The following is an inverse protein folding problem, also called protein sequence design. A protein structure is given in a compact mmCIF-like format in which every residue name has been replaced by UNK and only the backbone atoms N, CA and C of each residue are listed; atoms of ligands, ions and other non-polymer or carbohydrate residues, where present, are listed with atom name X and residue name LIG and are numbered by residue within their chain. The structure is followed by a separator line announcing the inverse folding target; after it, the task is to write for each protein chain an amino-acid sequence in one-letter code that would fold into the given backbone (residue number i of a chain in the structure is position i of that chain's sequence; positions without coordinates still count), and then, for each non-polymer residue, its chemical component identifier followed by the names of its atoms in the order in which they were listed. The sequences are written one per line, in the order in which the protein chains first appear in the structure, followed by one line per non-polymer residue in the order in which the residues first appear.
data_IF_860532698044
#
_entry.id   IF_860532698044
#
_cell.length_a   1.000
_cell.length_b   1.000
_cell.length_c   1.000
_cell.angle_alpha   90.00
_cell.angle_beta   90.00
_cell.angle_gamma   90.00
#
_symmetry.space_group_name_H-M   'P 1'
#
loop_
_entity.id
_entity.type
_entity.pdbx_description
1 polymer ?
#
# COMPACT_ATOMS: atom_id res chain seq x y z
N UNK A 1 9.88 -11.36 24.65
CA UNK A 1 9.70 -10.55 24.74
C UNK A 1 7.79 -10.50 25.39
N UNK A 2 7.56 -9.97 26.23
CA UNK A 2 6.20 -10.61 26.86
C UNK A 2 5.39 -9.14 26.44
N UNK A 3 4.50 -9.65 26.25
CA UNK A 3 3.05 -8.91 25.48
C UNK A 3 2.59 -7.63 26.62
N UNK A 4 2.88 -8.03 28.27
CA UNK A 4 2.21 -7.02 29.16
C UNK A 4 3.56 -5.94 28.70
N UNK A 5 4.91 -6.14 28.93
CA UNK A 5 5.93 -5.45 28.78
C UNK A 5 5.68 -4.48 27.69
N UNK A 6 5.03 -4.73 26.40
CA UNK A 6 4.82 -4.21 25.49
C UNK A 6 3.56 -3.10 25.23
N UNK A 7 2.28 -3.79 26.26
CA UNK A 7 1.39 -2.67 26.55
C UNK A 7 1.50 -1.90 27.60
N UNK A 8 2.60 -2.22 28.29
CA UNK A 8 3.21 -0.94 29.18
C UNK A 8 3.93 0.29 28.55
N UNK A 9 5.55 0.00 27.43
CA UNK A 9 5.79 0.99 26.72
C UNK A 9 5.11 1.24 25.72
N UNK A 10 3.87 0.88 25.31
CA UNK A 10 2.43 1.90 24.55
C UNK A 10 2.38 2.96 25.55
N UNK A 11 1.89 2.29 26.52
CA UNK A 11 1.04 3.01 27.18
C UNK A 11 2.06 4.68 27.63
N UNK A 12 3.49 4.24 28.57
CA UNK A 12 4.57 5.14 28.97
C UNK A 12 4.62 5.95 27.52
N UNK A 13 4.39 5.22 26.30
CA UNK A 13 5.16 6.45 25.28
C UNK A 13 3.93 7.29 24.42
N UNK A 14 2.72 6.95 24.75
CA UNK A 14 1.73 7.74 24.24
C UNK A 14 1.46 8.54 25.72
N UNK A 15 1.61 8.66 26.81
CA UNK A 15 1.50 9.70 27.77
C UNK A 15 2.74 10.76 27.47
N UNK A 16 4.01 10.42 27.23
CA UNK A 16 5.13 11.13 26.68
C UNK A 16 4.87 12.16 25.44
N UNK A 17 3.81 11.44 24.76
CA UNK A 17 3.62 12.10 23.32
C UNK A 17 2.00 13.05 23.79
N UNK A 18 1.35 12.86 24.51
CA UNK A 18 0.55 13.34 25.55
C UNK A 18 0.76 14.55 25.98
N UNK A 19 1.85 14.61 26.48
CA UNK A 19 2.76 15.87 27.78
C UNK A 19 3.51 16.29 26.63
N UNK A 20 4.27 16.41 25.34
CA UNK A 20 4.47 16.94 24.47
C UNK A 20 3.36 17.76 23.67
N UNK A 21 2.11 16.88 23.22
CA UNK A 21 1.07 18.12 22.82
C UNK A 21 0.43 18.79 23.97
N UNK A 22 0.37 18.53 25.00
CA UNK A 22 0.15 19.58 25.80
C UNK A 22 1.15 20.66 26.28
N UNK A 23 2.52 20.72 25.58
CA UNK A 23 3.47 21.61 25.47
C UNK A 23 3.59 22.21 24.51
N UNK A 24 2.15 21.75 23.51
CA UNK A 24 2.19 22.74 22.44
C UNK A 24 3.28 22.20 21.15
N UNK A 25 4.39 21.26 21.40
CA UNK A 25 5.21 20.66 20.52
C UNK A 25 4.22 19.61 19.90
N UNK A 26 4.94 19.30 18.64
CA UNK A 26 4.70 17.78 17.99
C UNK A 26 4.87 16.55 19.03
N UNK A 27 3.72 16.00 18.85
CA UNK A 27 4.02 14.40 18.72
C UNK A 27 4.01 13.74 18.06
N UNK A 28 4.00 14.17 16.95
CA UNK A 28 4.02 12.91 15.48
C UNK A 28 4.84 13.80 14.41
N UNK A 29 4.30 13.57 12.96
CA UNK A 29 4.68 14.16 11.98
C UNK A 29 4.46 15.88 11.87
N UNK A 30 5.64 16.16 10.84
CA UNK A 30 5.34 17.47 11.05
C UNK A 30 4.29 17.82 9.64
N UNK A 31 3.59 18.83 9.85
CA UNK A 31 2.63 18.94 8.88
C UNK A 31 2.94 20.26 7.69
N UNK A 32 2.62 20.13 6.57
CA UNK A 32 3.18 21.51 5.26
C UNK A 32 2.91 22.54 6.32
N UNK A 33 3.52 23.61 5.94
CA UNK A 33 3.70 24.69 6.20
C UNK A 33 4.52 24.85 7.37
N UNK A 34 5.15 23.84 7.93
CA UNK A 34 6.05 24.11 8.79
C UNK A 34 7.56 22.63 8.98
N UNK A 35 8.44 23.36 9.49
CA UNK A 35 9.50 22.21 9.63
C UNK A 35 9.92 22.09 10.86
N UNK A 36 10.58 21.13 11.29
CA UNK A 36 10.91 20.92 12.85
C UNK A 36 12.04 21.42 12.89
N UNK A 37 12.06 21.68 14.55
CA UNK A 37 13.40 22.81 14.58
C UNK A 37 14.18 21.66 15.35
N UNK A 38 15.50 21.45 15.58
CA UNK A 38 16.53 20.66 16.10
C UNK A 38 17.41 21.89 17.15
N UNK A 39 16.79 21.69 18.13
CA UNK A 39 17.53 22.25 19.56
C UNK A 39 17.99 21.57 20.81
N UNK A 40 18.77 21.79 21.57
CA UNK A 40 19.38 21.66 22.34
C UNK A 40 19.03 22.19 23.41
N UNK A 41 18.59 21.27 24.90
CA UNK A 41 18.35 22.17 25.70
C UNK A 41 19.85 22.18 26.84
N UNK A 42 19.41 23.16 27.89
CA UNK A 42 20.73 23.53 28.91
C UNK A 42 21.48 22.34 29.21
N UNK A 43 20.62 21.33 29.49
CA UNK A 43 21.52 20.16 29.65
C UNK A 43 21.76 18.92 28.83
N UNK A 44 22.21 19.62 27.43
CA UNK A 44 22.57 18.69 25.83
C UNK A 44 21.42 17.80 25.83
N UNK A 45 20.49 18.09 25.91
CA UNK A 45 19.19 16.77 26.00
C UNK A 45 18.57 17.95 24.60
N UNK A 46 18.03 16.65 23.21
CA UNK A 46 17.56 17.16 22.29
C UNK A 46 16.12 17.86 22.41
N UNK A 47 15.29 19.16 22.63
CA UNK A 47 14.22 19.26 22.42
C UNK A 47 13.60 18.59 21.29
N UNK A 48 12.35 17.36 21.77
CA UNK A 48 11.94 16.49 21.05
C UNK A 48 10.39 17.81 20.64
N UNK A 49 10.21 17.98 19.43
CA UNK A 49 8.62 18.25 18.41
C UNK A 49 8.72 19.97 18.56
N UNK A 50 9.95 21.02 18.28
CA UNK A 50 9.80 21.91 18.29
C UNK A 50 9.47 22.16 16.60
N UNK A 51 8.29 23.29 16.34
CA UNK A 51 8.73 23.29 14.95
C UNK A 51 8.50 24.89 14.56
N UNK A 52 8.81 25.44 13.42
CA UNK A 52 8.73 26.66 13.03
C UNK A 52 8.19 26.75 12.08
N UNK A 53 7.39 28.20 11.47
CA UNK A 53 6.81 27.93 10.38
C UNK A 53 7.87 28.28 8.76
N UNK A 54 7.82 27.34 8.31
CA UNK A 54 8.19 27.53 6.74
C UNK A 54 7.81 28.69 5.33
N UNK A 55 8.13 29.52 5.70
CA UNK A 55 7.35 30.68 5.01
C UNK A 55 7.54 30.49 3.93
N UNK A 56 7.97 29.68 2.92
CA UNK A 56 7.79 29.06 1.25
C UNK A 56 6.30 28.46 1.39
N UNK A 57 5.92 27.24 2.14
CA UNK A 57 5.03 26.38 2.06
C UNK A 57 4.49 27.12 2.94
N UNK A 58 4.15 27.96 3.78
CA UNK A 58 3.11 28.93 4.47
C UNK A 58 2.25 29.96 3.39
N UNK A 59 3.11 30.45 2.36
CA UNK A 59 2.50 31.28 1.39
C UNK A 59 1.57 30.66 0.50
N UNK A 60 2.10 28.99 -0.04
CA UNK A 60 1.16 27.95 -0.31
C UNK A 60 -0.05 27.74 0.44
N UNK A 61 0.26 27.49 1.63
CA UNK A 61 -1.50 27.28 2.47
C UNK A 61 -2.16 28.45 2.25
N UNK A 62 -1.77 30.07 2.81
CA UNK A 62 -2.48 30.93 2.79
C UNK A 62 -3.45 31.27 0.92
N UNK A 63 -2.25 30.86 0.13
CA UNK A 63 -3.19 30.20 -1.42
C UNK A 63 -4.33 29.74 -1.19
N UNK A 64 -3.76 28.42 -0.71
CA UNK A 64 -5.13 27.39 -1.47
C UNK A 64 -6.13 27.72 -0.33
N UNK A 65 -5.53 28.65 0.84
CA UNK A 65 -7.44 28.91 1.71
C UNK A 65 -7.57 30.12 0.84
N UNK A 66 -7.27 31.07 0.33
CA UNK A 66 -7.22 32.37 -0.28
C UNK A 66 -8.24 31.61 -1.66
N UNK A 67 -7.58 30.96 -2.67
CA UNK A 67 -8.25 30.28 -3.56
C UNK A 67 -9.34 29.35 -3.63
N UNK A 68 -9.36 28.89 -2.60
CA UNK A 68 -10.82 28.11 -2.14
C UNK A 68 -11.85 29.33 -1.84
N UNK A 69 -11.23 29.94 -0.99
CA UNK A 69 -12.62 31.01 -0.42
C UNK A 69 -13.33 31.61 -1.44
N UNK A 70 -12.22 32.21 -2.56
CA UNK A 70 -12.76 32.64 -3.90
C UNK A 70 -13.76 31.63 -4.65
N UNK A 71 -14.10 30.66 -4.54
CA UNK A 71 -14.48 29.31 -5.17
C UNK A 71 -13.84 28.48 -6.27
N UNK A 72 -12.73 28.65 -6.39
CA UNK A 72 -11.66 27.99 -7.39
C UNK A 72 -11.98 26.74 -6.76
N UNK A 73 -11.73 25.78 -8.26
CA UNK A 73 -12.39 24.34 -7.18
C UNK A 73 -11.01 23.78 -7.25
N UNK A 74 -10.90 22.53 -5.60
CA UNK A 74 -9.83 22.06 -4.91
C UNK A 74 -8.79 21.10 -6.31
N UNK A 75 -9.57 20.31 -7.81
CA UNK A 75 -8.80 20.08 -8.47
C UNK A 75 -7.87 21.27 -9.51
N UNK A 76 -8.86 22.07 -9.40
CA UNK A 76 -7.84 23.66 -10.54
C UNK A 76 -6.69 23.79 -9.71
N UNK A 77 -6.84 23.82 -8.14
CA UNK A 77 -6.04 24.56 -7.62
C UNK A 77 -5.10 23.21 -7.32
N UNK A 78 -5.13 22.17 -7.01
CA UNK A 78 -4.19 20.67 -7.56
C UNK A 78 -3.19 21.11 -8.80
N UNK A 79 -4.33 21.51 -9.76
CA UNK A 79 -3.32 21.15 -11.52
C UNK A 79 -2.78 22.66 -11.39
N UNK A 80 -3.17 23.82 -11.13
CA UNK A 80 -2.15 24.96 -11.10
C UNK A 80 -1.08 24.55 -10.06
N UNK A 81 -0.68 24.28 -8.61
CA UNK A 81 0.33 24.15 -7.98
C UNK A 81 1.36 23.20 -8.88
N UNK A 82 0.41 22.36 -9.69
CA UNK A 82 1.44 21.11 -10.48
C UNK A 82 2.10 21.92 -11.34
N UNK A 83 1.37 22.32 -12.17
CA UNK A 83 1.29 23.31 -13.38
C UNK A 83 2.98 24.27 -12.90
N UNK A 84 2.53 25.04 -12.17
CA UNK A 84 4.25 25.68 -11.44
C UNK A 84 4.99 24.64 -10.66
N UNK A 85 5.25 23.24 -10.65
CA UNK A 85 5.77 22.36 -10.05
C UNK A 85 6.15 23.11 -8.00
N UNK A 86 5.25 23.72 -7.90
CA UNK A 86 5.01 23.47 -6.74
C UNK A 86 5.37 22.12 -5.61
N UNK A 87 6.20 21.77 -4.68
CA UNK A 87 6.45 20.47 -3.84
C UNK A 87 5.04 20.37 -2.94
N UNK A 88 3.94 19.66 -3.46
CA UNK A 88 3.13 19.22 -2.38
C UNK A 88 3.98 18.14 -0.79
N UNK A 89 3.24 17.95 -0.14
CA UNK A 89 3.15 17.13 1.16
C UNK A 89 4.40 16.71 1.14
N UNK A 90 5.27 16.13 1.75
CA UNK A 90 6.91 14.78 1.47
C UNK A 90 7.14 15.46 0.06
N UNK A 91 7.21 16.12 -0.20
CA UNK A 91 7.74 16.21 -2.07
C UNK A 91 6.73 16.06 -3.36
N UNK A 92 6.01 15.23 -2.89
CA UNK A 92 4.68 14.63 -3.56
C UNK A 92 4.23 15.54 -4.82
N UNK A 93 3.61 15.19 -5.58
CA UNK A 93 2.52 16.24 -6.52
C UNK A 93 0.94 16.73 -5.53
N UNK A 94 0.79 17.54 -5.36
CA UNK A 94 -0.79 18.26 -5.57
C UNK A 94 -1.91 17.41 -5.60
N UNK A 95 -2.80 16.75 -5.43
CA UNK A 95 -4.05 16.14 -5.34
C UNK A 95 -5.43 17.07 -4.49
N UNK A 96 -6.34 16.57 -5.40
CA UNK A 96 -7.76 17.73 -4.86
C UNK A 96 -7.84 17.02 -3.53
N UNK A 97 -7.60 15.63 -3.17
CA UNK A 97 -8.07 14.80 -2.13
C UNK A 97 -6.75 15.35 -1.14
N UNK A 98 -5.56 15.53 -1.51
CA UNK A 98 -4.60 16.35 -0.32
C UNK A 98 -4.97 17.82 0.26
N UNK A 99 -5.69 18.36 -0.03
CA UNK A 99 -6.20 19.52 -0.41
C UNK A 99 -7.37 19.42 0.40
N UNK A 100 -8.40 18.87 0.10
CA UNK A 100 -9.57 18.64 0.52
C UNK A 100 -9.73 17.61 2.03
N UNK A 101 -8.91 16.69 2.23
CA UNK A 101 -8.79 15.70 3.19
C UNK A 101 -10.67 15.35 3.54
N UNK A 102 -10.39 15.12 4.94
CA UNK A 102 -11.82 14.69 5.64
C UNK A 102 -11.72 15.92 7.06
N UNK A 103 -12.52 16.11 7.07
CA UNK A 103 -13.00 17.41 7.89
C UNK A 103 -13.07 17.02 9.12
N UNK A 104 -14.38 16.05 9.27
CA UNK A 104 -14.22 15.32 10.83
C UNK A 104 -12.87 14.91 11.60
N UNK A 105 -11.75 14.50 10.33
CA UNK A 105 -10.52 13.52 10.96
C UNK A 105 -9.44 14.93 11.21
N UNK A 106 -9.70 15.96 10.49
CA UNK A 106 -8.93 16.85 10.84
C UNK A 106 -7.89 16.73 9.80
N UNK A 107 -8.18 16.00 8.88
CA UNK A 107 -7.23 15.46 7.33
C UNK A 107 -7.16 16.18 6.32
N UNK A 108 -6.06 16.67 5.73
CA UNK A 108 -6.03 17.68 4.16
C UNK A 108 -5.48 19.12 4.71
N UNK A 109 -5.09 19.69 3.61
CA UNK A 109 -4.58 21.19 4.04
C UNK A 109 -5.88 21.67 4.68
N UNK A 110 -6.92 21.86 4.50
CA UNK A 110 -8.14 23.04 4.39
C UNK A 110 -8.55 22.52 5.58
N UNK A 111 -8.38 21.60 5.99
CA UNK A 111 -8.86 21.03 7.41
C UNK A 111 -8.05 21.11 8.72
N UNK A 112 -6.40 21.47 8.61
CA UNK A 112 -5.44 21.59 10.17
C UNK A 112 -5.63 23.02 10.19
N UNK A 113 -6.14 22.23 12.12
CA UNK A 113 -6.28 23.56 12.74
C UNK A 113 -4.97 24.29 13.45
N UNK A 114 -3.65 23.87 12.98
CA UNK A 114 -2.78 24.41 13.24
C UNK A 114 -1.94 25.38 12.68
N UNK A 115 -2.91 25.13 11.28
CA UNK A 115 -2.70 26.45 10.36
C UNK A 115 -3.60 28.11 10.95
N UNK A 116 -4.51 27.88 12.00
CA UNK A 116 -5.08 28.77 12.46
C UNK A 116 -4.37 28.83 14.02
N UNK A 117 -3.24 28.31 14.89
CA UNK A 117 -2.51 28.29 16.00
C UNK A 117 -3.42 27.21 16.89
N UNK A 118 -4.30 25.88 16.21
CA UNK A 118 -4.71 25.29 17.21
C UNK A 118 -4.03 23.81 16.84
N UNK A 119 -3.28 23.52 18.02
CA UNK A 119 -2.54 22.05 18.30
C UNK A 119 -4.13 21.19 18.31
N UNK A 120 -3.88 20.53 17.69
CA UNK A 120 -5.16 18.98 18.12
C UNK A 120 -4.80 17.89 17.96
N UNK A 121 -4.11 17.53 19.03
CA UNK A 121 -3.46 15.42 19.10
C UNK A 121 -4.55 14.45 19.67
N UNK A 122 -4.25 13.29 19.18
CA UNK A 122 -4.87 12.26 19.09
C UNK A 122 -6.27 11.94 18.85
N UNK A 123 -6.74 12.70 18.14
CA UNK A 123 -7.90 12.48 17.45
C UNK A 123 -8.60 11.07 17.06
N UNK A 124 -7.35 10.21 16.23
CA UNK A 124 -7.85 9.18 15.68
C UNK A 124 -7.00 7.74 16.18
N UNK A 125 -7.91 6.74 16.32
CA UNK A 125 -6.70 5.49 17.08
C UNK A 125 -6.94 4.49 15.96
N UNK A 126 -5.58 3.70 16.02
CA UNK A 126 -6.01 2.81 15.35
C UNK A 126 -6.08 1.19 15.60
N UNK A 127 -7.60 0.77 15.17
CA UNK A 127 -8.32 -0.62 15.52
C UNK A 127 -7.92 -1.70 15.00
N UNK A 128 -7.64 -2.65 15.46
CA UNK A 128 -7.44 -4.02 14.11
C UNK A 128 -8.98 -4.42 14.16
N UNK A 129 -9.75 -4.35 13.00
CA UNK A 129 -10.88 -4.70 12.66
C UNK A 129 -10.84 -6.52 12.56
N UNK A 130 -11.86 -7.11 13.68
CA UNK A 130 -11.90 -8.25 13.72
C UNK A 130 -12.10 -9.48 13.14
N UNK A 131 -12.83 -8.55 11.73
CA UNK A 131 -13.20 -9.58 10.62
C UNK A 131 -12.21 -9.39 9.66
N UNK A 132 -11.28 -9.01 9.75
CA UNK A 132 -10.23 -8.51 8.57
C UNK A 132 -8.80 -8.55 9.21
N UNK A 133 -8.35 -8.27 10.21
CA UNK A 133 -7.46 -8.04 11.34
C UNK A 133 -6.86 -7.45 10.89
N UNK A 134 -7.40 -6.50 9.85
CA UNK A 134 -6.69 -5.29 9.53
C UNK A 134 -6.79 -4.26 9.96
N UNK A 135 -5.57 -2.99 10.18
CA UNK A 135 -5.86 -1.92 10.89
C UNK A 135 -6.82 -0.91 10.14
N UNK A 136 -7.98 -0.05 10.90
CA UNK A 136 -8.49 0.46 11.20
C UNK A 136 -8.26 1.51 11.83
N UNK A 137 -8.46 3.12 11.33
CA UNK A 137 -8.32 4.33 11.43
C UNK A 137 -10.14 4.80 12.24
N UNK A 138 -9.85 4.76 12.98
CA UNK A 138 -11.47 5.50 14.05
C UNK A 138 -11.10 7.00 14.73
N UNK A 139 -12.04 7.14 14.68
CA UNK A 139 -12.14 9.11 15.45
C UNK A 139 -12.52 8.60 16.53
N UNK A 140 -11.84 9.42 17.96
CA UNK A 140 -11.92 9.20 19.22
C UNK A 140 -12.78 9.94 19.54
N UNK A 141 -13.61 10.20 20.33
CA UNK A 141 -14.39 11.08 21.38
C UNK A 141 -13.25 12.39 22.02
N UNK A 142 -14.53 13.44 21.61
CA UNK A 142 -13.79 14.39 21.67
C UNK A 142 -12.64 14.98 22.62
N UNK A 143 -13.55 14.10 23.99
CA UNK A 143 -13.13 14.79 25.46
C UNK A 143 -11.80 13.89 25.46
N UNK A 144 -11.54 13.01 24.71
CA UNK A 144 -9.98 12.54 24.86
C UNK A 144 -9.28 12.94 23.97
N UNK A 145 -9.75 14.23 23.29
CA UNK A 145 -8.95 15.00 22.21
C UNK A 145 -7.75 15.95 23.23
N UNK A 146 -6.50 16.54 22.81
CA UNK A 146 -5.75 17.27 23.26
C UNK A 146 -5.74 18.58 22.43
N UNK A 147 -6.18 19.17 23.21
CA UNK A 147 -6.51 20.69 22.06
C UNK A 147 -5.52 21.77 23.21
N UNK A 148 -4.37 22.32 22.48
CA UNK A 148 -3.80 23.09 22.66
C UNK A 148 -3.57 24.27 21.63
N UNK A 149 -3.59 25.84 22.60
CA UNK A 149 -3.31 26.86 21.92
C UNK A 149 -1.91 26.96 21.70
N UNK A 150 -1.83 27.66 20.24
CA UNK A 150 -0.43 28.00 19.54
C UNK A 150 -0.47 28.86 19.09
N UNK A 151 -0.80 30.31 18.56
CA UNK A 151 -1.15 31.61 18.25
C UNK A 151 0.39 32.06 17.41
N UNK A 152 1.86 31.44 17.97
CA UNK A 152 2.93 31.44 17.48
C UNK A 152 3.11 30.79 16.42
N UNK A 153 2.44 29.95 15.77
CA UNK A 153 2.17 28.97 14.61
C UNK A 153 1.21 29.07 13.85
N UNK A 154 0.49 30.41 14.03
CA UNK A 154 -0.67 30.46 13.06
C UNK A 154 0.10 31.15 11.66
N UNK A 155 -0.35 30.31 10.48
CA UNK A 155 -0.36 30.67 9.08
C UNK A 155 -1.13 31.60 8.34
N UNK A 156 -2.42 31.24 9.12
CA UNK A 156 -3.90 31.69 8.26
C UNK A 156 -4.80 32.51 9.21
N UNK A 157 -5.54 33.43 9.05
CA UNK A 157 -6.08 34.66 9.49
C UNK A 157 -7.24 33.64 10.03
N UNK A 158 -8.05 34.02 10.78
CA UNK A 158 -9.53 34.02 11.54
C UNK A 158 -10.39 33.90 10.94
N UNK A 159 -10.42 35.23 10.13
CA UNK A 159 -11.53 35.22 8.81
C UNK A 159 -11.69 34.72 7.71
N UNK A 160 -10.20 34.24 6.97
CA UNK A 160 -9.99 33.18 6.15
C UNK A 160 -10.62 31.77 6.26
N UNK A 161 -9.94 31.43 7.63
CA UNK A 161 -10.26 29.87 8.09
C UNK A 161 -12.10 29.53 8.22
N UNK A 162 -12.69 30.88 8.61
CA UNK A 162 -14.00 30.92 8.81
C UNK A 162 -14.74 31.09 7.29
N UNK A 163 -14.34 31.83 6.92
CA UNK A 163 -14.91 31.96 5.06
C UNK A 163 -15.15 30.23 4.08
N UNK A 164 -13.17 30.04 4.62
CA UNK A 164 -13.39 28.33 4.15
C UNK A 164 -14.48 27.55 4.92
N UNK A 165 -14.36 27.41 6.07
CA UNK A 165 -15.53 26.69 7.16
C UNK A 165 -17.26 26.47 6.45
N UNK A 166 -17.30 27.56 6.12
CA UNK A 166 -18.72 28.32 5.46
C UNK A 166 -18.95 27.79 4.63
N UNK A 167 -18.31 28.43 3.56
CA UNK A 167 -18.17 27.11 2.21
C UNK A 167 -17.74 25.62 2.07
N UNK A 168 -17.36 24.91 2.64
CA UNK A 168 -17.63 23.78 2.96
C UNK A 168 -18.53 23.21 4.14
N UNK A 169 -19.58 23.96 4.64
CA UNK A 169 -20.27 24.00 5.10
C UNK A 169 -21.69 23.95 3.97
N UNK A 170 -21.74 25.03 3.26
CA UNK A 170 -22.57 24.89 2.15
C UNK A 170 -22.55 24.06 1.34
N UNK A 171 -21.46 23.28 1.17
CA UNK A 171 -21.31 22.48 0.56
C UNK A 171 -21.50 20.42 0.86
N UNK A 172 -22.56 20.93 2.41
CA UNK A 172 -22.64 19.59 2.46
C UNK A 172 -24.25 19.48 1.76
N UNK A 173 -24.48 18.03 1.00
CA UNK A 173 -25.45 17.64 0.40
C UNK A 173 -26.52 17.42 1.42
N UNK A 174 -27.69 18.05 1.33
CA UNK A 174 -28.83 18.12 1.99
C UNK A 174 -28.89 16.47 1.60
N UNK A 175 -29.65 15.61 2.50
CA UNK A 175 -30.43 14.54 2.60
C UNK A 175 -29.49 13.51 1.81
N UNK A 176 -28.84 12.56 2.49
CA UNK A 176 -28.56 11.25 2.58
C UNK A 176 -27.90 10.95 3.90
N UNK A 177 -28.22 10.15 4.75
CA UNK A 177 -28.29 9.52 6.18
C UNK A 177 -26.58 8.75 6.27
N UNK A 178 -26.45 8.62 5.03
CA UNK A 178 -24.88 7.82 4.81
C UNK A 178 -23.90 8.72 4.54
N UNK A 179 -22.31 9.54 5.30
CA UNK A 179 -21.39 9.66 5.10
C UNK A 179 -21.30 9.38 3.81
N UNK A 180 -20.47 10.43 2.79
CA UNK A 180 -20.15 10.19 1.50
C UNK A 180 -19.27 9.09 1.46
N UNK A 181 -18.14 9.11 2.40
CA UNK A 181 -17.11 7.61 2.57
C UNK A 181 -17.61 6.93 3.34
N UNK A 182 -18.70 6.44 4.02
CA UNK A 182 -19.08 5.37 4.43
C UNK A 182 -20.35 4.37 3.44
N UNK A 183 -20.15 5.17 2.02
CA UNK A 183 -21.30 4.57 1.10
C UNK A 183 -19.80 3.96 0.22
N UNK A 184 -20.50 2.49 0.54
CA UNK A 184 -19.37 1.39 0.46
C UNK A 184 -19.68 1.57 -1.67
N UNK A 185 -18.63 2.69 -2.36
CA UNK A 185 -18.69 2.44 -3.39
C UNK A 185 -18.48 0.72 -3.99
N UNK A 186 -19.90 0.70 -5.12
CA UNK A 186 -19.72 -0.88 -6.05
C UNK A 186 -18.59 -1.09 -6.06
N UNK A 187 -17.86 -2.46 -5.83
CA UNK A 187 -16.24 -3.06 -6.55
C UNK A 187 -17.01 -3.21 -7.79
N UNK A 188 -16.14 -2.67 -8.90
CA UNK A 188 -16.53 -3.46 -10.44
C UNK A 188 -15.10 -4.22 -10.56
N UNK A 189 -15.33 -5.07 -11.66
CA UNK A 189 -14.17 -6.24 -12.14
C UNK A 189 -12.96 -5.51 -11.41
N UNK A 190 -12.91 -4.80 -12.27
CA UNK A 190 -11.12 -4.05 -12.44
C UNK A 190 -11.29 -2.90 -11.29
N UNK A 191 -11.92 -2.81 -10.35
CA UNK A 191 -11.32 -1.95 -9.54
C UNK A 191 -10.39 -1.70 -8.70
N UNK A 192 -9.10 -1.10 -8.62
CA UNK A 192 -7.84 -1.44 -8.51
C UNK A 192 -6.59 -2.22 -9.53
N UNK A 193 -7.27 -2.50 -10.32
CA UNK A 193 -6.16 -2.95 -11.17
C UNK A 193 -5.38 -2.41 -12.58
N UNK A 194 -6.57 -1.56 -13.13
CA UNK A 194 -6.16 -0.78 -13.89
C UNK A 194 -5.08 0.11 -13.64
N UNK A 195 -3.96 0.54 -14.65
CA UNK A 195 -3.17 1.32 -14.72
C UNK A 195 -2.81 2.11 -16.21
N UNK A 196 -2.57 3.40 -16.04
CA UNK A 196 -2.82 4.57 -16.78
C UNK A 196 -1.28 4.22 -17.82
N UNK A 197 -1.01 3.43 -18.92
CA UNK A 197 -0.06 3.60 -20.01
C UNK A 197 0.85 4.94 -19.54
N UNK A 198 0.37 5.82 -19.61
CA UNK A 198 0.94 7.14 -20.11
C UNK A 198 1.89 8.12 -18.30
N UNK A 199 1.51 7.64 -17.31
CA UNK A 199 1.89 8.02 -15.84
C UNK A 199 2.04 6.90 -14.63
N UNK A 200 1.37 5.95 -15.00
CA UNK A 200 1.69 4.22 -14.24
C UNK A 200 0.66 4.41 -12.83
N UNK A 201 -0.23 5.46 -12.87
CA UNK A 201 -1.24 5.96 -11.98
C UNK A 201 -2.61 5.22 -12.64
N UNK A 202 -3.61 4.82 -11.32
CA UNK A 202 -5.11 4.37 -11.33
C UNK A 202 -5.61 4.97 -11.83
N UNK A 203 -6.85 4.03 -12.55
CA UNK A 203 -8.21 5.04 -12.93
C UNK A 203 -8.94 5.42 -11.49
N UNK A 204 -9.84 6.04 -12.33
CA UNK A 204 -11.07 6.44 -11.09
C UNK A 204 -12.21 6.89 -11.78
N UNK A 205 -13.36 5.91 -11.10
CA UNK A 205 -14.73 6.58 -12.04
C UNK A 205 -14.89 7.91 -11.91
N UNK A 206 -15.25 8.09 -13.28
CA UNK A 206 -15.58 9.26 -13.62
C UNK A 206 -16.78 10.29 -13.74
N UNK A 207 -17.59 9.27 -14.18
CA UNK A 207 -18.92 8.85 -14.72
C UNK A 207 -19.97 7.57 -13.80
N UNK A 208 -21.14 7.71 -14.46
CA UNK A 208 -21.96 6.79 -13.32
C UNK A 208 -21.28 5.15 -14.08
N UNK A 209 -20.59 4.93 -15.20
CA UNK A 209 -20.53 3.98 -16.30
C UNK A 209 -19.20 3.96 -17.17
N UNK A 210 -18.34 5.21 -16.59
CA UNK A 210 -16.76 5.20 -17.64
C UNK A 210 -16.08 5.33 -16.33
N UNK A 211 -14.57 5.03 -17.08
CA UNK A 211 -13.37 5.08 -15.69
C UNK A 211 -12.53 5.99 -16.61
N UNK A 212 -11.36 6.90 -15.82
CA UNK A 212 -10.12 7.25 -16.85
C UNK A 212 -8.89 7.61 -15.50
N UNK A 213 -7.96 8.51 -16.28
CA UNK A 213 -6.81 8.21 -15.49
C UNK A 213 -6.92 8.97 -14.16
N UNK A 214 -6.41 8.99 -13.27
CA UNK A 214 -6.59 9.95 -11.39
C UNK A 214 -6.00 10.94 -11.71
N UNK A 215 -4.93 10.54 -12.15
CA UNK A 215 -3.77 11.60 -12.04
C UNK A 215 -4.01 12.84 -12.91
N UNK A 216 -4.46 12.69 -14.45
CA UNK A 216 -4.83 14.14 -15.32
C UNK A 216 -6.24 14.22 -14.70
N UNK A 217 -7.04 13.81 -13.87
CA UNK A 217 -8.41 14.37 -13.36
C UNK A 217 -8.17 15.22 -11.87
N UNK A 218 -7.36 14.09 -11.26
CA UNK A 218 -7.47 14.97 -9.77
C UNK A 218 -6.09 15.55 -9.57
N UNK A 219 -5.18 15.83 -10.15
CA UNK A 219 -3.78 16.82 -10.14
C UNK A 219 -3.14 17.22 -11.67
N UNK A 220 -4.18 17.39 -12.73
CA UNK A 220 -3.91 17.76 -13.43
C UNK A 220 -3.15 17.64 -14.97
N UNK A 221 -3.31 18.44 -15.96
CA UNK A 221 -2.28 18.05 -17.02
C UNK A 221 -0.84 17.80 -16.92
N UNK A 222 -0.20 18.80 -16.41
CA UNK A 222 1.13 18.82 -15.85
C UNK A 222 1.39 17.72 -15.22
N UNK A 223 0.82 16.49 -14.68
CA UNK A 223 0.88 15.30 -14.55
C UNK A 223 0.73 14.35 -15.19
N UNK A 224 -0.22 14.14 -16.15
CA UNK A 224 -0.98 12.98 -17.16
C UNK A 224 -1.41 13.91 -18.27
N UNK A 225 -1.65 13.79 -19.59
CA UNK A 225 -2.56 14.38 -20.22
C UNK A 225 -3.86 13.19 -21.10
N UNK A 226 -3.64 12.02 -20.27
CA UNK A 226 -4.77 11.39 -20.37
C UNK A 226 -5.96 11.99 -20.09
N UNK A 227 -6.52 12.07 -20.66
CA UNK A 227 -7.90 12.35 -20.72
C UNK A 227 -9.21 11.29 -20.99
N UNK A 228 -8.27 10.26 -21.79
CA UNK A 228 -9.49 9.16 -22.33
C UNK A 228 -10.36 8.45 -21.36
N UNK A 229 -11.78 8.53 -21.41
CA UNK A 229 -12.35 7.75 -21.11
C UNK A 229 -12.79 6.34 -21.41
N UNK A 230 -12.62 5.49 -20.77
CA UNK A 230 -13.35 4.24 -21.27
C UNK A 230 -14.69 3.23 -20.39
N UNK A 231 -15.37 3.16 -20.86
CA UNK A 231 -16.81 2.50 -20.59
C UNK A 231 -16.43 1.44 -19.99
N UNK A 232 -16.96 1.14 -18.83
CA UNK A 232 -17.18 -0.13 -17.99
C UNK A 232 -17.48 -0.98 -18.79
N UNK A 233 -18.70 -1.18 -19.48
CA UNK A 233 -19.13 -2.66 -20.34
C UNK A 233 -18.54 -3.18 -21.52
N UNK A 234 -17.93 -2.44 -22.10
CA UNK A 234 -16.42 -2.07 -23.37
C UNK A 234 -15.00 -2.90 -22.57
N UNK A 235 -14.67 -2.32 -21.53
CA UNK A 235 -13.53 -2.65 -20.76
C UNK A 235 -13.48 -3.73 -20.34
N UNK A 236 -15.12 -4.19 -19.49
CA UNK A 236 -15.50 -5.53 -19.05
C UNK A 236 -15.15 -6.39 -19.73
N UNK A 237 -16.08 -6.04 -20.96
CA UNK A 237 -16.26 -7.44 -22.43
C UNK A 237 -14.81 -7.63 -23.24
N UNK A 238 -14.27 -6.58 -23.00
CA UNK A 238 -12.56 -7.16 -23.89
C UNK A 238 -11.69 -7.80 -22.98
N UNK A 239 -11.50 -7.81 -21.87
CA UNK A 239 -10.72 -8.54 -20.81
C UNK A 239 -11.62 -9.95 -20.80
N UNK A 240 -12.81 -9.95 -20.98
CA UNK A 240 -13.50 -11.18 -20.08
C UNK A 240 -13.27 -12.22 -21.68
N UNK A 241 -13.66 -11.26 -22.74
CA UNK A 241 -13.53 -12.09 -23.66
C UNK A 241 -12.07 -12.30 -24.31
N UNK A 242 -10.63 -11.91 -23.56
CA UNK A 242 -9.66 -11.98 -24.03
C UNK A 242 -9.26 -13.24 -22.95
N UNK A 243 -9.42 -13.16 -21.75
CA UNK A 243 -9.29 -14.32 -20.74
C UNK A 243 -9.96 -15.38 -21.12
N UNK A 244 -11.08 -15.47 -21.67
CA UNK A 244 -11.93 -16.77 -22.23
C UNK A 244 -10.89 -17.30 -23.43
N UNK A 245 -10.51 -16.25 -24.69
CA UNK A 245 -10.23 -16.80 -25.86
C UNK A 245 -8.99 -17.20 -26.35
N UNK A 246 -8.10 -16.46 -25.69
CA UNK A 246 -6.51 -15.76 -25.60
C UNK A 246 -5.57 -16.29 -24.91
N UNK A 247 -6.21 -16.56 -23.62
CA UNK A 247 -4.84 -16.40 -22.51
C UNK A 247 -4.50 -18.10 -22.52
N UNK A 248 -5.29 -18.96 -23.08
CA UNK A 248 -5.00 -20.69 -23.06
C UNK A 248 -5.62 -21.02 -23.92
N UNK A 249 -4.56 -20.75 -24.97
CA UNK A 249 -5.34 -21.58 -26.14
C UNK A 249 -4.82 -22.45 -26.21
N UNK A 250 -5.53 -24.35 -26.46
CA UNK A 250 -5.33 -25.53 -26.45
C UNK A 250 -4.40 -26.02 -27.05
N UNK A 251 -3.90 -25.02 -28.02
CA UNK A 251 -2.58 -25.93 -28.84
C UNK A 251 -1.77 -25.10 -28.66
N UNK A 252 -1.62 -23.94 -28.43
CA UNK A 252 -0.52 -23.23 -27.15
C UNK A 252 0.08 -23.77 -26.24
N UNK A 253 -0.84 -24.01 -25.30
CA UNK A 253 -0.86 -24.95 -24.18
C UNK A 253 -0.36 -26.18 -24.16
N UNK A 254 -0.85 -27.08 -25.45
CA UNK A 254 -0.66 -28.33 -25.61
C UNK A 254 1.09 -28.50 -25.97
N UNK A 255 1.61 -27.69 -26.73
CA UNK A 255 3.11 -27.04 -27.29
C UNK A 255 3.67 -26.56 -26.12
N UNK A 256 3.26 -25.57 -25.17
CA UNK A 256 3.97 -25.53 -23.38
C UNK A 256 4.44 -26.55 -23.01
N UNK A 257 3.27 -27.50 -23.04
CA UNK A 257 3.46 -28.39 -21.70
C UNK A 257 4.28 -29.58 -22.24
N UNK A 258 4.42 -30.10 -23.67
CA UNK A 258 5.45 -30.86 -24.02
C UNK A 258 6.61 -30.28 -24.01
N UNK A 259 7.11 -29.18 -24.61
CA UNK A 259 8.42 -28.37 -24.66
C UNK A 259 8.75 -28.01 -23.12
N UNK A 260 7.85 -27.61 -21.78
CA UNK A 260 8.52 -27.90 -20.95
C UNK A 260 8.96 -28.92 -20.04
N UNK A 261 8.12 -29.60 -20.32
CA UNK A 261 8.57 -31.01 -19.61
C UNK A 261 9.94 -31.47 -20.55
N UNK A 262 10.00 -31.67 -21.62
CA UNK A 262 11.07 -32.11 -22.14
C UNK A 262 12.47 -31.02 -21.53
N UNK A 263 12.58 -29.84 -21.59
CA UNK A 263 13.33 -28.55 -21.27
C UNK A 263 13.74 -28.92 -19.55
N UNK A 264 12.66 -29.31 -18.93
CA UNK A 264 12.81 -29.46 -17.37
C UNK A 264 13.40 -30.67 -16.94
N UNK A 265 13.28 -31.62 -17.81
CA UNK A 265 13.85 -33.17 -17.67
C UNK A 265 15.22 -33.18 -18.48
N UNK A 266 15.67 -32.43 -19.44
CA UNK A 266 16.84 -31.88 -19.47
C UNK A 266 17.51 -31.32 -18.83
N UNK A 267 16.98 -30.28 -17.93
CA UNK A 267 17.57 -29.52 -16.82
C UNK A 267 17.99 -30.54 -15.65
N UNK A 268 17.14 -30.90 -14.92
CA UNK A 268 17.28 -32.25 -14.22
C UNK A 268 18.19 -33.66 -14.78
N UNK A 269 18.06 -33.79 -15.47
CA UNK A 269 19.46 -34.70 -16.04
C UNK A 269 21.08 -33.82 -15.67
N UNK A 270 20.34 -32.93 -16.50
CA UNK A 270 22.25 -31.96 -16.51
C UNK A 270 22.61 -31.84 -14.83
N UNK A 271 21.52 -31.17 -14.33
CA UNK A 271 21.72 -31.24 -12.40
C UNK A 271 21.82 -32.76 -11.60
N UNK A 272 21.62 -33.96 -12.35
CA UNK A 272 21.89 -34.71 -11.71
C UNK A 272 23.41 -35.26 -11.76
N UNK A 273 23.07 -35.27 -13.46
CA UNK A 273 24.77 -35.76 -14.04
C UNK A 273 26.06 -34.51 -13.37
N UNK A 274 26.06 -33.27 -12.96
CA UNK A 274 26.64 -32.53 -12.01
C UNK A 274 26.75 -32.82 -10.85
N UNK A 275 25.92 -33.32 -10.06
CA UNK A 275 25.86 -33.55 -8.93
C UNK A 275 26.57 -35.08 -8.28
N UNK A 276 26.26 -35.84 -9.10
CA UNK A 276 27.27 -37.32 -9.15
C UNK A 276 28.06 -37.38 -9.67
N UNK A 277 28.86 -36.11 -10.43
CA UNK A 277 30.11 -35.65 -10.10
C UNK A 277 30.85 -35.52 -8.86
N UNK A 278 29.91 -34.14 -8.37
CA UNK A 278 30.31 -33.90 -6.89
C UNK A 278 30.77 -34.89 -6.37
N UNK A 279 29.08 -35.85 -5.73
CA UNK A 279 29.60 -36.67 -5.18
C UNK A 279 30.62 -37.53 -5.04
N UNK A 280 31.03 -38.06 -6.60
CA UNK A 280 32.41 -39.32 -6.67
C UNK A 280 33.29 -38.27 -6.21
N UNK A 281 33.99 -36.83 -6.46
CA UNK A 281 34.42 -36.03 -6.04
C UNK A 281 34.93 -36.26 -4.25
N UNK A 282 33.25 -36.26 -3.85
CA UNK A 282 33.49 -35.71 -2.35
C UNK A 282 33.98 -37.24 -1.64
N UNK A 283 33.15 -38.46 -2.39
CA UNK A 283 33.52 -39.72 -1.84
C UNK A 283 35.22 -40.12 -2.28
N UNK A 284 35.91 -39.74 -3.37
CA UNK A 284 37.13 -40.07 -3.30
C UNK A 284 38.04 -38.63 -2.21
N UNK A 285 37.77 -37.40 -2.22
CA UNK A 285 38.30 -36.84 -1.09
C UNK A 285 38.35 -37.18 0.54
N UNK A 286 36.99 -38.60 0.55
CA UNK A 286 37.04 -38.96 2.22
C UNK A 286 37.86 -39.97 2.16
N UNK A 287 37.73 -41.05 1.28
CA UNK A 287 38.85 -41.90 0.91
C UNK A 287 40.34 -41.75 0.97
N UNK A 288 40.99 -40.41 0.64
CA UNK A 288 42.07 -40.19 0.51
C UNK A 288 42.41 -39.61 2.15
N UNK A 289 41.36 -38.74 2.71
CA UNK A 289 41.13 -38.11 4.21
C UNK A 289 41.43 -39.71 4.72
N UNK A 290 41.11 -40.85 4.95
CA UNK A 290 41.08 -41.91 5.85
C UNK A 290 42.12 -42.61 5.68
N UNK A 291 43.21 -42.54 4.36
CA UNK A 291 44.27 -43.14 4.14
C UNK A 291 45.56 -42.25 5.01
N UNK A 292 45.37 -41.03 4.94
CA UNK A 292 46.18 -40.27 5.62
C UNK A 292 45.88 -40.48 7.16
N UNK A 293 45.19 -40.83 7.54
CA UNK A 293 43.96 -40.82 9.16
C UNK A 293 45.19 -42.25 9.11
N UNK A 294 45.43 -43.12 8.31
CA UNK A 294 45.97 -44.85 8.51
C UNK A 294 47.21 -44.16 8.60
N UNK A 295 47.96 -43.38 7.59
CA UNK A 295 49.41 -43.35 7.21
C UNK A 295 49.85 -42.24 8.76
N UNK A 296 49.16 -41.73 9.66
CA UNK A 296 49.74 -41.50 10.81
C UNK A 296 49.41 -42.44 12.15
N UNK A 297 48.66 -43.10 11.72
CA UNK A 297 48.36 -44.51 13.02
C UNK A 297 49.83 -45.64 12.53
N UNK A 298 50.26 -45.30 11.32
CA UNK A 298 51.34 -45.90 10.54
C UNK A 298 52.96 -45.44 10.83
N UNK A 299 52.41 -44.22 11.41
CA UNK A 299 53.88 -43.49 12.03
C UNK A 299 54.58 -42.52 11.31
N UNK A 300 53.80 -42.14 10.20
CA UNK A 300 54.46 -41.50 9.63
C UNK A 300 54.70 -40.14 10.34
N UNK A 301 55.40 -39.01 10.05
CA UNK A 301 55.50 -37.55 10.89
C UNK A 301 54.53 -36.87 10.08
N UNK A 302 53.95 -36.36 11.57
CA UNK A 302 52.28 -35.51 11.42
C UNK A 302 52.46 -34.05 10.45
N UNK A 303 53.78 -33.26 10.80
CA UNK A 303 54.09 -32.55 9.86
C UNK A 303 54.33 -32.41 8.86
N UNK A 304 54.28 -33.13 8.02
CA UNK A 304 54.49 -34.14 6.64
C UNK A 304 53.44 -33.70 5.96
N UNK A 305 52.53 -34.34 6.85
CA UNK A 305 50.83 -34.58 6.20
C UNK A 305 49.42 -33.44 6.83
N UNK A 306 50.15 -32.19 7.72
CA UNK A 306 49.20 -31.34 8.14
C UNK A 306 48.35 -30.72 7.12
N UNK A 307 49.51 -29.95 6.21
CA UNK A 307 49.31 -29.56 5.27
C UNK A 307 47.88 -30.01 4.13
N UNK A 308 48.33 -31.05 3.80
CA UNK A 308 47.16 -32.11 2.84
C UNK A 308 46.36 -32.36 3.50
N UNK A 309 46.31 -32.24 4.75
CA UNK A 309 44.81 -32.67 5.38
C UNK A 309 44.19 -31.52 5.82
N UNK A 310 44.76 -30.73 6.02
CA UNK A 310 43.84 -29.28 6.01
C UNK A 310 43.06 -28.75 4.51
N UNK A 311 44.28 -28.97 3.83
CA UNK A 311 43.45 -28.91 2.25
C UNK A 311 42.25 -29.99 2.43
N UNK A 312 42.60 -31.18 2.02
CA UNK A 312 41.52 -32.30 2.15
C UNK A 312 39.75 -31.73 2.57
N UNK A 313 40.31 -31.35 4.22
CA UNK A 313 39.11 -31.16 4.50
C UNK A 313 38.26 -29.98 4.49
N UNK A 314 39.07 -28.67 4.17
CA UNK A 314 38.33 -27.72 3.35
C UNK A 314 37.86 -27.70 2.04
N UNK A 315 38.35 -28.99 1.45
CA UNK A 315 37.77 -29.15 -0.20
C UNK A 315 36.52 -30.27 -0.09
N UNK A 316 36.71 -30.78 1.33
CA UNK A 316 35.51 -31.98 1.84
C UNK A 316 33.85 -31.23 2.08
N UNK A 317 34.68 -30.06 2.90
CA UNK A 317 33.53 -29.09 3.27
C UNK A 317 32.75 -28.03 2.39
N UNK A 318 33.63 -27.80 1.43
CA UNK A 318 33.37 -26.68 0.08
C UNK A 318 32.30 -27.70 -0.93
N UNK A 319 32.52 -29.18 -0.71
CA UNK A 319 31.75 -30.38 -1.60
C UNK A 319 30.70 -30.84 -1.09
N UNK A 320 30.20 -30.68 0.24
CA UNK A 320 29.32 -30.48 1.03
C UNK A 320 28.26 -29.35 1.27
N UNK A 321 28.96 -28.22 1.31
CA UNK A 321 28.05 -27.32 1.10
C UNK A 321 27.50 -27.11 -0.51
N UNK A 322 28.82 -26.92 -1.63
CA UNK A 322 27.97 -27.64 -2.66
C UNK A 322 26.81 -28.72 -2.90
N UNK A 323 26.64 -29.41 -2.61
CA UNK A 323 25.75 -30.68 -2.51
C UNK A 323 24.52 -29.99 -1.99
N UNK A 324 24.66 -29.26 -0.88
CA UNK A 324 23.56 -29.03 -0.22
C UNK A 324 22.97 -28.03 -1.02
N UNK A 325 23.47 -27.18 -1.56
CA UNK A 325 22.67 -26.06 -2.18
C UNK A 325 22.38 -26.29 -3.05
N UNK A 326 22.07 -27.92 -3.63
CA UNK A 326 21.80 -28.18 -5.23
C UNK A 326 21.00 -29.27 -4.88
N UNK A 327 19.68 -29.13 -4.03
CA UNK A 327 18.89 -30.79 -4.27
C UNK A 327 18.74 -31.38 -5.06
N UNK A 328 18.58 -33.16 -5.22
CA UNK A 328 17.89 -33.55 -6.57
C UNK A 328 16.56 -33.08 -6.61
N UNK A 329 16.77 -33.19 -7.94
CA UNK A 329 15.30 -32.49 -9.02
C UNK A 329 14.43 -33.55 -9.15
N UNK A 330 13.16 -33.40 -8.88
CA UNK A 330 12.10 -34.89 -9.14
C UNK A 330 11.65 -34.34 -10.67
N UNK A 331 11.32 -35.30 -11.71
CA UNK A 331 10.94 -34.86 -12.68
C UNK A 331 9.67 -34.28 -12.56
N UNK A 332 9.03 -33.10 -13.53
CA UNK A 332 8.41 -32.19 -13.22
C UNK A 332 7.32 -32.49 -14.37
N UNK A 333 5.86 -32.97 -13.67
CA UNK A 333 4.80 -33.67 -14.35
C UNK A 333 3.92 -32.20 -15.19
N UNK A 334 4.15 -32.16 -15.60
CA UNK A 334 2.15 -31.36 -15.91
C UNK A 334 1.71 -31.69 -16.74
N UNK A 335 0.17 -31.53 -16.21
CA UNK A 335 -1.17 -32.13 -17.05
C UNK A 335 -1.55 -31.64 -18.11
N UNK A 336 -1.69 -32.47 -18.96
CA UNK A 336 -2.49 -31.92 -20.61
C UNK A 336 -3.63 -31.18 -20.29
N UNK A 337 -4.50 -31.87 -19.42
CA UNK A 337 -5.69 -31.12 -19.32
C UNK A 337 -5.67 -29.78 -18.58
N UNK A 338 -4.82 -28.69 -18.55
CA UNK A 338 -4.56 -27.87 -17.67
C UNK A 338 -5.89 -26.41 -18.22
N UNK A 339 -5.47 -26.87 -19.91
CA UNK A 339 -6.04 -25.95 -20.67
C UNK A 339 -7.64 -26.35 -20.84
N UNK A 340 -7.91 -27.51 -20.60
CA UNK A 340 -9.75 -27.71 -20.56
C UNK A 340 -10.32 -27.01 -18.88
N UNK A 341 -9.68 -27.36 -17.83
CA UNK A 341 -9.75 -27.08 -17.06
C UNK A 341 -9.84 -25.64 -16.65
N UNK A 342 -8.81 -24.65 -17.13
CA UNK A 342 -8.55 -23.37 -17.36
C UNK A 342 -9.83 -22.55 -17.71
N UNK A 343 -10.40 -23.82 -19.26
CA UNK A 343 -11.26 -22.79 -19.42
C UNK A 343 -12.73 -23.14 -19.22
N UNK A 344 -13.14 -24.20 -18.74
CA UNK A 344 -14.31 -23.93 -18.03
C UNK A 344 -14.54 -23.12 -16.41
N UNK A 345 -13.23 -23.25 -15.99
CA UNK A 345 -13.18 -22.19 -14.59
C UNK A 345 -13.37 -20.63 -15.26
N UNK A 346 -12.88 -20.58 -16.50
CA UNK A 346 -13.30 -18.76 -17.20
C UNK A 346 -14.51 -19.00 -17.77
N UNK A 347 -15.24 -20.18 -18.12
CA UNK A 347 -16.53 -19.77 -18.48
C UNK A 347 -17.39 -19.82 -17.75
N UNK A 348 -17.13 -20.48 -16.56
CA UNK A 348 -17.78 -20.40 -15.30
C UNK A 348 -18.29 -19.22 -14.49
N UNK A 349 -16.34 -18.44 -14.38
CA UNK A 349 -16.39 -17.00 -13.37
C UNK A 349 -17.13 -16.03 -14.81
N UNK A 350 -17.30 -16.40 -16.23
CA UNK A 350 -17.80 -14.99 -17.07
C UNK A 350 -19.57 -15.51 -16.94
N UNK A 351 -19.93 -16.46 -17.08
CA UNK A 351 -21.21 -16.78 -16.43
C UNK A 351 -21.72 -16.22 -15.06
N UNK A 352 -21.48 -16.37 -14.06
CA UNK A 352 -21.39 -16.00 -12.75
C UNK A 352 -21.78 -13.98 -13.04
N UNK A 353 -20.84 -13.83 -13.57
CA UNK A 353 -20.51 -12.13 -13.47
C UNK A 353 -22.05 -11.70 -14.21
N UNK A 354 -22.45 -12.64 -15.45
CA UNK A 354 -23.39 -12.28 -16.10
C UNK A 354 -24.25 -12.07 -15.74
N UNK A 355 -24.67 -13.60 -14.81
CA UNK A 355 -26.06 -13.72 -14.08
C UNK A 355 -26.34 -12.48 -12.70
N UNK A 356 -24.79 -12.12 -11.97
CA UNK A 356 -25.14 -10.64 -10.93
C UNK A 356 -25.78 -9.90 -11.68
N UNK A 357 -24.75 -9.53 -13.23
CA UNK A 357 -25.39 -7.87 -13.25
C UNK A 357 -27.00 -8.38 -13.86
N UNK A 358 -27.42 -8.87 -14.39
CA UNK A 358 -29.23 -8.55 -13.84
C UNK A 358 -29.35 -8.14 -13.22
N UNK A 359 -29.03 -8.89 -11.83
CA UNK A 359 -29.98 -8.67 -10.16
C UNK A 359 -29.57 -7.48 -10.10
N UNK A 360 -28.64 -7.04 -10.38
CA UNK A 360 -27.92 -5.12 -10.01
C UNK A 360 -29.11 -4.19 -10.53
N UNK A 361 -29.45 -4.55 -11.85
CA UNK A 361 -30.61 -3.88 -12.56
C UNK A 361 -32.35 -4.07 -11.48
N UNK A 362 -32.53 -4.70 -11.21
CA UNK A 362 -33.68 -5.11 -10.45
C UNK A 362 -33.74 -4.27 -9.23
N UNK A 363 -32.72 -4.45 -8.57
CA UNK A 363 -32.73 -3.76 -6.83
C UNK A 363 -32.87 -2.41 -7.08
N UNK A 364 -32.47 -1.61 -8.23
CA UNK A 364 -32.69 -0.29 -8.11
C UNK A 364 -33.82 0.77 -8.96
N UNK A 365 -34.99 -0.29 -8.29
CA UNK A 365 -36.69 0.50 -8.75
C UNK A 365 -37.18 -0.30 -7.92
N UNK A 366 -37.55 -0.24 -6.84
CA UNK A 366 -38.62 -0.58 -5.83
C UNK A 366 -38.20 -0.27 -4.32
N UNK A 367 -37.89 0.86 -3.83
CA UNK A 367 -38.21 0.76 -2.88
C UNK A 367 -39.23 1.20 -2.09
N UNK A 368 -40.26 -0.46 -2.15
CA UNK A 368 -42.02 -0.14 -2.05
C UNK A 368 -41.53 0.41 -0.14
N UNK A 369 -42.25 1.19 0.17
CA UNK A 369 -42.52 1.80 1.66
C UNK A 369 -43.46 0.22 2.35
N UNK A 370 -42.79 -0.19 3.12
CA UNK A 370 -43.62 -1.14 3.88
C UNK A 370 -43.36 -0.35 5.61
N UNK A 371 -44.69 0.64 5.75
CA UNK A 371 -44.96 0.57 6.94
C UNK A 371 -45.55 -0.41 7.92
N UNK A 372 -44.69 -0.83 8.64
CA UNK A 372 -44.67 -1.56 10.11
C UNK A 372 -45.88 -1.35 11.18
N UNK A 373 -46.99 -1.57 11.03
CA UNK A 373 -47.50 -1.41 11.90
C UNK A 373 -47.18 -1.70 13.44
N UNK A 374 -47.61 -1.23 14.45
CA UNK A 374 -47.27 -0.64 15.76
C UNK A 374 -48.65 -1.88 16.65
N UNK A 375 -48.66 -3.45 17.48
CA UNK A 375 -49.64 -3.21 17.87
C UNK A 375 -49.80 -2.43 19.27
N UNK A 376 -51.03 -2.35 19.68
CA UNK A 376 -51.26 -2.04 21.26
C UNK A 376 -51.05 -2.37 21.96
N UNK A 377 -50.43 -1.99 23.04
CA UNK A 377 -50.15 -2.59 24.46
C UNK A 377 -51.37 -2.13 25.25
N UNK A 378 -51.93 -2.57 26.06
CA UNK A 378 -53.29 -2.30 27.10
C UNK A 378 -52.21 -2.37 28.36
#
# INVERSE_FOLDING_TARGET
MNALVLKELGKKTHRGLKGRALAGRSAGGISYGYRAVRRVDDRGEAVRGERRIDEGEARVVVRIFSDYARGISLRKIAAQLNAERVPGPRGGQWSASTIHGNRERGTGILNNELYVGRLVWDRLASVKAPSTGKRVSRLKPQEDWVMTEVPALRIVDQDLWDAVRARQGAMKSKETDTPVWDRRRPRYLFSGLMRCGCCGSGFSKMSADAFGCSAARNKGAAVCTNRLAIKRDLLESKVLDALANHLMDPDLVRLFCEEYVVERNRLATQADASRAALEGELARVKKDHAKLVQAILDGVPRDQLKATMIALDARRQDLERLLADRPSQEPVLFHQAMAGVYQERVAALVRGFGACRRDGRRKGGAAGTHRADRPDAG
#
